data_IF_945103029836
#
_entry.id   IF_945103029836
#
_cell.length_a   1.000
_cell.length_b   1.000
_cell.length_c   1.000
_cell.angle_alpha   90.00
_cell.angle_beta   90.00
_cell.angle_gamma   90.00
#
_symmetry.space_group_name_H-M   'P 1'
#
loop_
_entity.id
_entity.type
_entity.pdbx_description
1 polymer ?
#
# COMPACT_ATOMS: atom_id res chain seq x y z
N UNK A 1 7.61 14.53 -46.05
CA UNK A 1 6.48 13.00 -45.84
C UNK A 1 6.65 13.62 -44.40
N UNK A 2 5.20 13.69 -44.08
CA UNK A 2 4.91 14.18 -42.91
C UNK A 2 4.93 12.91 -41.67
N UNK A 3 5.52 12.87 -40.76
CA UNK A 3 5.56 11.74 -40.10
C UNK A 3 4.44 11.81 -38.70
N UNK A 4 3.66 11.03 -38.91
CA UNK A 4 2.25 11.19 -38.19
C UNK A 4 2.77 10.77 -36.64
N UNK A 5 2.92 11.90 -35.92
CA UNK A 5 3.27 11.60 -34.62
C UNK A 5 2.30 10.74 -34.14
N UNK A 6 2.20 9.62 -33.39
CA UNK A 6 1.71 8.62 -32.35
C UNK A 6 0.77 9.50 -31.71
N UNK A 7 -0.64 9.39 -31.73
CA UNK A 7 -1.00 10.00 -30.82
C UNK A 7 -1.23 9.61 -29.09
N UNK A 8 -0.36 8.43 -28.72
CA UNK A 8 -0.04 7.78 -28.09
C UNK A 8 1.62 8.04 -27.46
N UNK A 9 1.21 8.94 -26.55
CA UNK A 9 2.60 8.92 -26.09
C UNK A 9 3.18 7.78 -25.10
N UNK A 10 4.27 7.72 -24.30
CA UNK A 10 4.94 6.04 -24.14
C UNK A 10 3.61 6.04 -23.27
N UNK A 11 3.16 4.23 -23.52
CA UNK A 11 2.46 4.07 -22.54
C UNK A 11 3.20 3.48 -21.08
N UNK A 12 1.95 4.60 -19.79
CA UNK A 12 2.43 4.35 -18.59
C UNK A 12 3.51 2.71 -18.47
N UNK A 13 4.41 2.52 -17.72
CA UNK A 13 4.86 1.22 -17.58
C UNK A 13 4.30 0.98 -16.33
N UNK A 14 3.55 -0.05 -16.93
CA UNK A 14 3.14 -0.97 -15.61
C UNK A 14 4.00 -1.88 -14.96
N UNK A 15 4.67 -1.46 -13.79
CA UNK A 15 5.73 -2.12 -13.61
C UNK A 15 5.11 -3.08 -12.33
N UNK A 16 4.86 -4.20 -12.84
CA UNK A 16 4.37 -5.37 -12.23
C UNK A 16 5.96 -5.77 -11.12
N UNK A 17 5.98 -6.11 -9.66
CA UNK A 17 7.29 -6.17 -8.76
C UNK A 17 6.40 -8.18 -8.85
N UNK A 18 7.65 -8.65 -8.91
CA UNK A 18 7.43 -10.12 -8.39
C UNK A 18 8.12 -10.77 -7.03
N UNK A 19 7.75 -10.53 -5.99
CA UNK A 19 8.10 -11.20 -4.63
C UNK A 19 7.59 -12.67 -4.44
N UNK A 20 8.95 -12.92 -4.08
CA UNK A 20 9.03 -14.36 -3.06
C UNK A 20 9.46 -14.31 -1.64
N UNK A 21 8.47 -14.88 -0.73
CA UNK A 21 9.11 -15.04 0.39
C UNK A 21 8.50 -16.49 1.22
N UNK A 22 9.31 -16.56 2.26
CA UNK A 22 9.05 -17.90 2.80
C UNK A 22 7.86 -18.41 3.43
N UNK A 23 6.94 -18.91 3.12
CA UNK A 23 5.84 -19.13 3.90
C UNK A 23 5.65 -20.22 4.74
N UNK A 24 5.45 -20.21 6.16
CA UNK A 24 5.18 -21.36 7.22
C UNK A 24 4.01 -21.90 6.47
N UNK A 25 3.98 -23.52 6.84
CA UNK A 25 2.99 -24.71 6.14
C UNK A 25 1.88 -24.32 6.72
N UNK A 26 2.01 -23.65 8.26
CA UNK A 26 0.44 -23.60 8.84
C UNK A 26 -0.05 -22.37 8.42
N UNK A 27 0.44 -21.28 7.93
CA UNK A 27 0.13 -20.15 7.32
C UNK A 27 -0.64 -20.45 5.98
N UNK A 28 0.13 -21.33 4.75
CA UNK A 28 -0.24 -21.96 3.76
C UNK A 28 -1.69 -22.52 3.72
N UNK A 29 -1.72 -22.97 4.89
CA UNK A 29 -3.17 -24.27 5.14
C UNK A 29 -4.49 -23.36 5.26
N UNK A 30 -3.75 -22.04 6.71
CA UNK A 30 -4.73 -21.24 6.70
C UNK A 30 -5.50 -20.42 5.38
N UNK A 31 -4.39 -19.70 4.80
CA UNK A 31 -4.88 -18.96 3.37
C UNK A 31 -5.56 -20.33 2.50
N UNK A 32 -4.95 -21.41 2.44
CA UNK A 32 -5.96 -22.04 1.00
C UNK A 32 -7.05 -22.46 1.81
N UNK A 33 -7.67 -22.66 3.12
CA UNK A 33 -9.20 -22.79 4.07
C UNK A 33 -9.81 -21.75 3.52
N UNK A 34 -9.32 -20.51 3.91
CA UNK A 34 -9.95 -19.15 3.73
C UNK A 34 -10.15 -18.94 1.87
N UNK A 35 -9.50 -19.34 1.08
CA UNK A 35 -9.74 -19.57 -0.42
C UNK A 35 -10.80 -20.10 -0.58
N UNK A 36 -11.06 -21.80 0.16
CA UNK A 36 -12.31 -22.31 -0.44
C UNK A 36 -13.27 -21.53 0.16
N UNK A 37 -13.23 -20.94 1.60
CA UNK A 37 -14.31 -20.59 2.12
C UNK A 37 -15.28 -19.15 1.08
N UNK A 38 -14.37 -18.47 1.02
CA UNK A 38 -14.70 -17.45 -0.06
C UNK A 38 -15.27 -17.93 -1.21
N UNK A 39 -14.69 -18.93 -2.19
CA UNK A 39 -15.06 -19.73 -2.90
C UNK A 39 -16.70 -19.98 -2.67
N UNK A 40 -17.01 -20.81 -1.88
CA UNK A 40 -18.30 -21.41 -1.48
C UNK A 40 -19.21 -20.04 -1.26
N UNK A 41 -18.39 -18.78 -0.36
CA UNK A 41 -19.45 -17.69 -0.40
C UNK A 41 -20.03 -16.54 -1.07
N UNK A 42 -18.92 -16.63 -3.04
CA UNK A 42 -19.40 -15.81 -3.81
C UNK A 42 -19.09 -16.53 -5.03
N UNK A 43 -19.02 -18.07 -5.33
CA UNK A 43 -19.19 -19.04 -6.34
C UNK A 43 -18.25 -19.46 -7.04
N UNK A 44 -16.98 -17.72 -7.11
CA UNK A 44 -15.92 -18.56 -7.58
C UNK A 44 -14.73 -18.93 -7.01
N UNK A 45 -14.09 -20.10 -7.39
CA UNK A 45 -12.81 -20.97 -6.99
C UNK A 45 -11.43 -19.53 -7.34
N UNK A 46 -11.14 -19.11 -6.22
CA UNK A 46 -9.76 -18.02 -5.97
C UNK A 46 -9.03 -18.83 -5.55
N UNK A 47 -7.64 -18.84 -5.65
CA UNK A 47 -5.92 -19.18 -5.18
C UNK A 47 -5.91 -17.94 -4.75
N UNK A 48 -5.59 -18.65 -3.39
CA UNK A 48 -4.57 -18.32 -2.14
C UNK A 48 -3.37 -16.83 -2.82
N UNK A 49 -2.68 -17.13 -3.79
CA UNK A 49 -2.01 -16.04 -4.61
C UNK A 49 -2.66 -15.24 -5.07
N UNK A 50 -3.76 -15.03 -5.18
CA UNK A 50 -4.82 -13.90 -6.11
C UNK A 50 -5.17 -13.20 -4.80
N UNK A 51 -5.76 -14.11 -3.53
CA UNK A 51 -6.19 -12.88 -2.46
C UNK A 51 -5.03 -12.45 -1.60
N UNK A 52 -3.99 -12.90 -1.13
CA UNK A 52 -2.98 -12.25 -0.62
C UNK A 52 -2.53 -10.78 -1.31
N UNK A 53 -2.61 -10.43 -2.20
CA UNK A 53 -2.14 -9.13 -2.70
C UNK A 53 -3.53 -8.23 -1.88
N UNK A 54 -4.58 -8.48 -2.36
CA UNK A 54 -5.81 -7.86 -1.67
C UNK A 54 -6.09 -7.67 -0.33
N UNK A 55 -5.66 -8.91 0.69
CA UNK A 55 -5.82 -8.76 1.48
C UNK A 55 -4.34 -8.06 2.60
N UNK A 56 -3.37 -7.78 2.19
CA UNK A 56 -2.13 -7.21 2.43
C UNK A 56 -2.24 -5.53 1.88
N UNK A 57 -2.97 -5.69 1.20
CA UNK A 57 -3.14 -3.88 0.44
C UNK A 57 -4.58 -3.56 2.10
N UNK A 58 -5.55 -4.12 1.70
CA UNK A 58 -6.04 -3.94 2.85
C UNK A 58 -5.80 -3.78 4.68
N UNK A 59 -4.23 -4.68 4.71
CA UNK A 59 -4.14 -4.70 6.17
C UNK A 59 -3.20 -3.20 6.18
N UNK A 60 -2.20 -2.85 5.23
CA UNK A 60 -1.71 -1.59 5.08
C UNK A 60 -2.56 -0.40 4.81
N UNK A 61 -3.96 -0.32 4.09
CA UNK A 61 -4.56 0.92 4.61
C UNK A 61 -5.40 1.09 5.62
N UNK A 62 -5.73 -0.32 6.35
CA UNK A 62 -6.21 -0.40 7.75
C UNK A 62 -5.27 0.14 8.94
N UNK A 63 -4.06 -0.50 9.02
CA UNK A 63 -3.08 0.16 9.94
C UNK A 63 -2.75 1.55 9.88
N UNK A 64 -3.51 1.99 11.32
CA UNK A 64 -3.09 3.30 11.74
C UNK A 64 -1.89 4.15 11.94
N UNK A 65 -0.79 3.11 12.42
CA UNK A 65 0.65 3.67 12.86
C UNK A 65 0.99 3.61 11.13
N UNK A 66 0.91 2.74 10.34
CA UNK A 66 1.57 3.01 8.93
C UNK A 66 0.74 4.21 8.42
N UNK A 67 -0.19 4.62 8.63
CA UNK A 67 -1.16 5.64 8.04
C UNK A 67 -0.56 7.21 8.42
N UNK A 68 -0.16 7.04 9.56
CA UNK A 68 0.70 8.08 10.43
C UNK A 68 2.06 8.67 9.96
N UNK A 69 2.51 7.49 9.68
CA UNK A 69 4.12 7.49 9.08
C UNK A 69 3.94 8.01 7.66
N UNK A 70 3.45 7.13 6.65
CA UNK A 70 3.01 7.75 5.64
C UNK A 70 3.21 9.52 5.45
N UNK A 71 2.26 9.56 6.18
CA UNK A 71 1.26 11.04 6.24
C UNK A 71 2.43 12.28 6.32
N UNK A 72 3.85 11.47 6.80
CA UNK A 72 4.44 12.55 7.41
C UNK A 72 5.24 13.31 6.08
N UNK A 73 4.40 13.88 5.79
CA UNK A 73 5.63 15.40 5.34
C UNK A 73 5.78 16.01 6.43
N UNK A 74 7.15 16.23 6.48
CA UNK A 74 8.01 17.04 8.05
C UNK A 74 6.92 18.27 7.60
N UNK A 75 5.98 18.38 8.71
CA UNK A 75 5.27 20.31 8.84
C UNK A 75 7.05 20.48 9.16
N UNK A 76 6.83 21.66 8.25
CA UNK A 76 7.97 22.88 8.73
C UNK A 76 7.39 22.97 10.25
N UNK A 77 8.40 22.85 11.06
CA UNK A 77 7.95 23.13 12.77
C UNK A 77 7.77 24.57 12.38
N UNK A 78 6.87 24.78 12.99
CA UNK A 78 6.21 26.01 13.64
C UNK A 78 7.07 26.39 14.26
N UNK A 79 8.54 27.55 13.88
CA UNK A 79 8.91 28.52 14.62
C UNK A 79 8.09 28.85 15.99
N UNK A 80 8.88 28.25 17.47
CA UNK A 80 8.30 28.92 18.37
C UNK A 80 8.65 30.09 18.27
N UNK A 81 7.99 30.78 18.70
CA UNK A 81 7.93 32.59 18.93
C UNK A 81 9.23 33.15 19.74
N UNK A 82 10.28 33.47 19.59
CA UNK A 82 11.25 33.72 20.95
C UNK A 82 10.84 34.40 21.94
N UNK A 83 10.40 33.95 23.00
CA UNK A 83 9.76 34.86 23.99
C UNK A 83 10.91 35.89 24.59
N UNK A 84 10.14 37.28 24.45
CA UNK A 84 11.52 38.19 24.66
C UNK A 84 11.66 37.92 26.22
N UNK A 85 12.79 38.39 26.57
CA UNK A 85 12.73 38.79 28.21
C UNK A 85 12.37 39.91 28.77
N UNK A 86 11.20 40.27 29.58
CA UNK A 86 10.44 41.44 29.67
C UNK A 86 11.59 41.86 30.94
N UNK A 87 12.66 42.85 30.68
CA UNK A 87 13.43 43.63 32.16
C UNK A 87 12.62 44.86 32.99
N UNK A 88 12.12 44.86 34.07
CA UNK A 88 12.05 46.14 35.03
C UNK A 88 10.75 45.95 35.55
N UNK A 89 11.11 47.28 36.91
CA UNK A 89 12.27 47.73 37.37
C UNK A 89 12.95 46.59 38.50
#
# INVERSE_FOLDING_TARGET
MTMRKLRLGPLPKTESTKLTFACPASLKADLDRYAALHAQTYGEAVDAATLIPHMLEAFMARDRGFRKARAGKPLPARTATPAMPNTGP
#
